data_IF_232273057775
#
_entry.id   IF_232273057775
#
_cell.length_a   1.000
_cell.length_b   1.000
_cell.length_c   1.000
_cell.angle_alpha   90.00
_cell.angle_beta   90.00
_cell.angle_gamma   90.00
#
_symmetry.space_group_name_H-M   'P 1'
#
loop_
_entity.id
_entity.type
_entity.pdbx_description
1 polymer ?
#
# COMPACT_ATOMS: atom_id res chain seq x y z
N UNK A 1 58.04 18.34 -29.69
CA UNK A 1 58.10 17.02 -30.13
C UNK A 1 59.15 15.90 -29.33
N UNK A 2 59.92 16.54 -28.28
CA UNK A 2 61.56 15.51 -27.81
C UNK A 2 60.75 14.19 -27.12
N UNK A 3 59.82 14.96 -26.45
CA UNK A 3 58.94 14.26 -25.26
C UNK A 3 57.95 12.75 -25.85
N UNK A 4 57.22 13.10 -26.51
CA UNK A 4 56.45 12.11 -27.67
C UNK A 4 57.79 11.17 -28.16
N UNK A 5 58.85 11.74 -28.44
CA UNK A 5 59.97 10.61 -28.96
C UNK A 5 60.75 10.09 -27.75
N UNK A 6 61.06 10.18 -26.43
CA UNK A 6 61.57 9.50 -25.77
C UNK A 6 60.52 8.89 -25.21
N UNK A 7 59.43 8.60 -24.85
CA UNK A 7 58.21 7.59 -24.53
C UNK A 7 58.32 6.55 -25.76
N UNK A 8 58.14 7.02 -27.02
CA UNK A 8 58.14 5.98 -27.79
C UNK A 8 59.71 4.87 -28.09
N UNK A 9 60.51 5.96 -27.90
CA UNK A 9 62.24 5.07 -27.66
C UNK A 9 61.99 4.03 -26.56
N UNK A 10 61.16 4.82 -25.37
CA UNK A 10 61.10 4.14 -24.01
C UNK A 10 60.20 3.01 -24.04
N UNK A 11 59.55 3.07 -25.29
CA UNK A 11 58.34 1.93 -25.23
C UNK A 11 58.91 0.66 -26.43
N UNK A 12 59.43 1.12 -27.48
CA UNK A 12 60.07 0.48 -27.92
C UNK A 12 61.16 -0.61 -27.64
N UNK A 13 62.00 -0.41 -26.55
CA UNK A 13 62.73 -0.92 -25.67
C UNK A 13 62.38 -2.35 -25.05
N UNK A 14 60.44 -1.62 -24.84
CA UNK A 14 59.97 -2.62 -24.34
C UNK A 14 59.64 -4.04 -25.57
N UNK A 15 60.17 -4.27 -26.08
CA UNK A 15 60.00 -5.44 -26.50
C UNK A 15 60.15 -7.13 -25.79
N UNK A 16 59.43 -7.94 -26.14
CA UNK A 16 59.12 -9.40 -25.71
C UNK A 16 58.92 -9.81 -24.13
N UNK A 17 59.66 -10.37 -23.81
CA UNK A 17 59.37 -10.78 -22.45
C UNK A 17 59.14 -9.60 -21.73
N UNK A 18 59.85 -8.75 -21.45
CA UNK A 18 59.23 -7.73 -20.08
C UNK A 18 58.15 -6.68 -20.53
N UNK A 19 57.47 -6.77 -21.82
CA UNK A 19 56.01 -6.43 -22.06
C UNK A 19 55.21 -7.72 -21.49
N UNK A 20 55.22 -8.64 -21.86
CA UNK A 20 54.44 -10.19 -21.30
C UNK A 20 54.54 -9.35 -19.58
N UNK A 21 55.74 -9.43 -18.64
CA UNK A 21 55.34 -9.29 -17.33
C UNK A 21 55.16 -8.26 -16.66
N UNK A 22 55.05 -7.20 -17.57
CA UNK A 22 54.67 -5.71 -17.64
C UNK A 22 53.06 -6.10 -17.56
N UNK A 23 52.06 -6.76 -18.34
CA UNK A 23 51.10 -6.99 -18.90
C UNK A 23 50.52 -7.33 -17.34
N UNK A 24 51.43 -8.78 -17.35
CA UNK A 24 51.17 -9.68 -15.89
C UNK A 24 50.94 -8.98 -14.67
N UNK A 25 51.98 -8.23 -14.30
CA UNK A 25 52.17 -6.97 -13.30
C UNK A 25 50.58 -6.52 -12.99
N UNK A 26 50.47 -5.56 -14.15
CA UNK A 26 48.84 -4.58 -14.76
C UNK A 26 48.25 -5.44 -14.53
N UNK A 27 47.52 -6.76 -14.40
CA UNK A 27 46.68 -7.49 -14.72
C UNK A 27 46.30 -7.92 -12.83
N UNK A 28 47.46 -8.45 -12.67
CA UNK A 28 47.09 -8.80 -11.24
C UNK A 28 46.69 -6.97 -10.27
N UNK A 29 47.58 -6.17 -10.56
CA UNK A 29 47.37 -4.69 -10.12
C UNK A 29 46.03 -4.34 -9.94
N UNK A 30 45.26 -4.72 -11.53
CA UNK A 30 44.03 -4.34 -11.46
C UNK A 30 42.90 -5.05 -10.89
N UNK A 31 43.07 -6.85 -10.85
CA UNK A 31 42.24 -7.59 -9.84
C UNK A 31 42.00 -7.39 -8.26
N UNK A 32 43.53 -6.59 -7.86
CA UNK A 32 43.61 -6.53 -6.94
C UNK A 32 42.49 -4.78 -6.53
N UNK A 33 42.32 -3.89 -6.92
CA UNK A 33 41.69 -3.02 -7.42
C UNK A 33 40.34 -3.71 -7.54
N UNK A 34 40.00 -4.11 -7.89
CA UNK A 34 38.71 -4.91 -8.50
C UNK A 34 37.79 -5.81 -7.47
N UNK A 35 38.72 -6.45 -6.41
CA UNK A 35 38.44 -6.87 -5.58
C UNK A 35 38.37 -5.82 -4.48
N UNK A 36 39.08 -4.74 -4.22
CA UNK A 36 39.12 -3.95 -2.79
C UNK A 36 37.83 -3.10 -3.00
N UNK A 37 37.22 -2.53 -4.43
CA UNK A 37 36.32 -2.04 -4.91
C UNK A 37 34.62 -2.66 -4.11
N UNK A 38 34.77 -3.93 -4.84
CA UNK A 38 34.15 -5.09 -4.54
C UNK A 38 33.57 -5.05 -3.00
N UNK A 39 34.89 -5.16 -2.52
CA UNK A 39 35.07 -5.45 -0.67
C UNK A 39 33.95 -4.01 0.13
N UNK A 40 34.47 -2.78 -0.48
CA UNK A 40 34.31 -1.59 -0.09
C UNK A 40 32.54 -0.99 -0.16
N UNK A 41 32.09 -2.03 -1.97
CA UNK A 41 30.21 -2.02 -1.86
C UNK A 41 29.80 -2.67 -0.56
N UNK A 42 30.37 -3.83 -0.18
CA UNK A 42 29.94 -4.54 0.28
C UNK A 42 29.69 -3.79 1.84
N UNK A 43 30.78 -3.53 2.13
CA UNK A 43 31.09 -2.75 3.75
C UNK A 43 29.60 -1.49 3.41
N UNK A 44 29.40 -0.59 2.47
CA UNK A 44 28.61 0.28 2.36
C UNK A 44 27.31 -0.44 2.02
N UNK A 45 26.59 -1.29 1.79
CA UNK A 45 25.56 -2.18 1.37
C UNK A 45 25.03 -2.62 2.91
N UNK A 46 25.93 -3.33 4.00
CA UNK A 46 25.83 -3.76 5.21
C UNK A 46 25.66 -2.35 6.39
N UNK A 47 25.69 -1.32 6.18
CA UNK A 47 25.31 -0.54 6.69
C UNK A 47 23.80 0.07 6.19
N UNK A 48 23.48 0.02 4.89
CA UNK A 48 22.86 0.21 4.78
C UNK A 48 21.50 -0.45 5.44
N UNK A 49 20.93 -2.37 5.74
CA UNK A 49 20.78 -2.90 6.58
C UNK A 49 20.67 -3.00 7.91
N UNK A 50 19.97 -1.78 8.39
CA UNK A 50 19.39 -1.56 9.26
C UNK A 50 18.47 -2.51 9.52
N UNK A 51 18.21 -3.65 10.67
CA UNK A 51 17.30 -4.78 11.15
C UNK A 51 16.35 -4.18 11.37
N UNK A 52 15.17 -3.37 10.21
CA UNK A 52 14.26 -2.43 10.67
C UNK A 52 13.18 -4.49 10.80
N UNK A 53 13.52 -4.43 12.30
CA UNK A 53 12.38 -5.52 12.52
C UNK A 53 11.43 -4.75 12.08
N UNK A 54 10.62 -5.66 10.92
CA UNK A 54 9.13 -4.54 10.55
C UNK A 54 8.16 -4.86 11.12
N UNK A 55 7.78 -4.26 12.73
CA UNK A 55 6.99 -3.74 13.31
C UNK A 55 5.88 -3.88 11.90
N UNK A 56 5.19 -4.96 12.08
CA UNK A 56 4.11 -4.68 11.03
C UNK A 56 2.88 -3.32 12.12
N UNK A 57 2.54 -2.60 11.34
CA UNK A 57 1.28 -1.40 11.86
C UNK A 57 0.64 -2.07 12.73
N UNK A 58 -0.04 -1.61 13.83
CA UNK A 58 -0.92 -2.58 14.57
C UNK A 58 -2.14 -2.98 13.72
N UNK A 59 -2.75 -3.88 13.98
CA UNK A 59 -4.20 -3.93 12.74
C UNK A 59 -5.02 -3.05 13.41
N UNK A 60 -5.31 -2.27 12.21
CA UNK A 60 -6.40 -0.86 11.66
C UNK A 60 -7.74 -2.04 12.17
N UNK A 61 -8.16 -1.57 13.56
CA UNK A 61 -9.58 -3.04 13.56
C UNK A 61 -10.08 -1.82 13.05
N UNK A 62 -11.08 -1.74 11.71
CA UNK A 62 -12.29 -1.11 11.04
C UNK A 62 -13.16 -2.07 12.01
N UNK A 63 -13.82 -0.81 12.81
CA UNK A 63 -15.17 -0.85 13.34
C UNK A 63 -16.20 -1.03 12.64
N UNK A 64 -16.07 -0.95 11.49
CA UNK A 64 -17.64 -1.38 10.14
C UNK A 64 -17.67 -2.65 10.50
N UNK A 65 -19.23 -2.60 10.56
CA UNK A 65 -20.14 -3.97 10.67
C UNK A 65 -20.65 -3.97 9.42
N UNK A 66 -21.00 -5.54 8.41
CA UNK A 66 -21.96 -5.69 7.65
C UNK A 66 -23.18 -6.62 8.33
N UNK A 67 -24.24 -5.92 7.68
CA UNK A 67 -25.43 -6.69 7.60
C UNK A 67 -26.35 -6.52 6.61
N UNK A 68 -26.85 -7.51 6.48
CA UNK A 68 -27.45 -7.71 4.81
C UNK A 68 -29.37 -7.51 5.42
N UNK A 69 -30.09 -7.30 4.23
CA UNK A 69 -31.49 -7.18 4.37
C UNK A 69 -31.95 -5.75 3.27
N UNK A 70 -33.50 -5.94 3.13
CA UNK A 70 -33.94 -4.65 2.05
C UNK A 70 -33.81 -3.47 2.97
N UNK A 71 -33.24 -2.57 2.19
CA UNK A 71 -33.52 -1.25 2.06
C UNK A 71 -35.10 -0.83 2.25
N UNK A 72 -35.14 0.25 2.82
CA UNK A 72 -36.95 0.56 3.61
C UNK A 72 -36.76 1.55 3.99
N UNK A 73 -37.62 2.86 2.94
CA UNK A 73 -37.88 4.16 3.52
C UNK A 73 -38.53 3.80 5.27
N UNK A 74 -38.22 4.90 5.87
CA UNK A 74 -38.92 5.07 7.09
C UNK A 74 -39.06 6.98 7.51
N UNK A 75 -40.15 7.29 8.11
CA UNK A 75 -39.99 8.30 7.88
C UNK A 75 -39.39 9.15 9.15
N UNK A 76 -38.57 10.76 8.77
CA UNK A 76 -37.63 11.06 9.57
C UNK A 76 -38.14 12.03 10.26
N UNK A 77 -39.67 12.43 10.99
CA UNK A 77 -40.21 12.57 11.72
C UNK A 77 -40.16 12.40 12.93
N UNK A 78 -39.90 10.86 13.17
CA UNK A 78 -39.23 9.81 14.63
C UNK A 78 -38.34 9.98 14.76
N UNK A 79 -37.22 10.65 14.18
CA UNK A 79 -35.88 10.86 14.39
C UNK A 79 -35.10 12.25 14.22
N UNK A 80 -36.28 13.13 15.09
CA UNK A 80 -35.88 14.98 14.52
C UNK A 80 -33.95 15.01 15.04
N UNK A 81 -33.83 15.90 13.91
CA UNK A 81 -32.52 16.14 13.91
C UNK A 81 -31.53 14.93 13.65
N UNK A 82 -31.67 13.89 13.20
CA UNK A 82 -30.86 12.58 13.13
C UNK A 82 -30.54 12.51 11.53
N UNK A 83 -32.03 13.03 10.92
CA UNK A 83 -31.72 12.50 9.07
C UNK A 83 -31.50 11.38 9.07
N UNK A 84 -32.48 10.53 10.07
CA UNK A 84 -32.54 9.10 9.53
C UNK A 84 -33.84 9.15 8.78
N UNK A 85 -33.74 8.50 7.29
CA UNK A 85 -35.18 8.23 6.60
C UNK A 85 -34.46 6.82 6.28
N UNK A 86 -34.24 5.64 6.30
CA UNK A 86 -33.97 4.41 6.04
C UNK A 86 -33.80 3.50 7.17
N UNK A 87 -34.47 2.25 7.31
CA UNK A 87 -34.22 1.28 7.97
C UNK A 87 -34.10 -0.29 7.14
N UNK A 88 -33.23 -1.26 7.83
CA UNK A 88 -32.69 -2.59 7.14
C UNK A 88 -34.08 -3.14 7.95
N UNK A 89 -34.28 -4.18 6.64
CA UNK A 89 -35.77 -4.76 6.89
C UNK A 89 -35.28 -6.64 6.44
N UNK A 90 -35.59 -7.49 7.35
CA UNK A 90 -35.23 -8.97 7.14
C UNK A 90 -36.12 -9.19 5.64
N UNK A 91 -36.24 -10.81 5.23
CA UNK A 91 -37.05 -10.86 4.26
C UNK A 91 -38.58 -11.14 4.26
N UNK A 92 -38.41 -11.04 6.23
CA UNK A 92 -40.35 -10.73 6.84
C UNK A 92 -40.87 -9.48 6.81
N UNK A 93 -39.86 -8.79 6.58
CA UNK A 93 -40.40 -7.04 6.45
C UNK A 93 -40.13 -6.74 7.85
N UNK A 94 -39.51 -7.53 8.72
CA UNK A 94 -39.56 -6.71 10.19
C UNK A 94 -38.24 -5.80 10.07
N UNK A 95 -37.96 -4.19 10.84
CA UNK A 95 -37.28 -3.63 11.06
C UNK A 95 -35.60 -4.64 12.14
N UNK A 96 -34.95 -4.24 11.46
CA UNK A 96 -33.52 -4.78 12.27
C UNK A 96 -32.61 -3.90 12.44
N UNK A 97 -32.53 -2.56 11.62
CA UNK A 97 -31.38 -1.35 11.87
C UNK A 97 -31.81 -0.19 11.22
N UNK A 98 -32.12 0.47 11.91
CA UNK A 98 -31.57 2.34 11.11
C UNK A 98 -30.60 2.62 10.44
N UNK A 99 -30.61 3.14 8.77
CA UNK A 99 -29.88 3.82 8.68
C UNK A 99 -30.22 5.01 8.15
N UNK A 100 -28.50 5.66 8.43
CA UNK A 100 -28.07 6.99 7.95
C UNK A 100 -26.86 6.80 6.93
N UNK A 101 -26.65 7.85 5.73
CA UNK A 101 -26.00 8.09 4.85
C UNK A 101 -25.74 9.46 4.92
N UNK A 102 -24.24 10.15 4.22
CA UNK A 102 -24.29 11.12 3.91
C UNK A 102 -24.31 11.77 2.17
N UNK A 103 -24.87 10.69 1.61
CA UNK A 103 -25.31 10.64 0.45
C UNK A 103 -26.21 10.09 -0.20
N UNK A 104 -26.95 10.02 -1.55
CA UNK A 104 -27.90 9.11 -1.88
C UNK A 104 -27.98 8.27 -2.25
N UNK A 105 -26.71 7.22 -1.58
CA UNK A 105 -27.20 5.93 -1.46
C UNK A 105 -27.74 5.19 -1.23
N UNK A 106 -28.30 5.41 -0.55
CA UNK A 106 -29.71 4.55 0.83
C UNK A 106 -30.50 5.32 -0.26
N UNK A 107 -31.20 6.05 -0.78
CA UNK A 107 -32.34 6.12 -2.42
C UNK A 107 -32.04 5.17 -3.20
N UNK A 108 -30.87 5.54 -3.97
CA UNK A 108 -30.62 4.34 -5.03
C UNK A 108 -30.70 3.11 -4.67
N UNK A 109 -30.35 2.10 -3.11
CA UNK A 109 -30.80 1.04 -2.90
C UNK A 109 -32.18 0.82 -2.33
N UNK A 110 -33.16 1.95 -2.32
CA UNK A 110 -34.36 1.95 -1.81
C UNK A 110 -35.34 0.21 -2.78
N UNK A 111 -35.50 -0.61 -1.60
CA UNK A 111 -35.96 -1.95 -2.15
C UNK A 111 -35.48 -2.95 -2.64
N UNK A 112 -34.25 -2.98 -2.75
CA UNK A 112 -33.48 -4.16 -3.19
C UNK A 112 -32.34 -4.61 -1.99
N UNK A 113 -32.58 -6.10 -1.88
CA UNK A 113 -31.60 -6.83 -1.15
C UNK A 113 -30.36 -6.33 -1.10
N UNK A 114 -29.54 -6.03 0.01
CA UNK A 114 -28.31 -5.89 -0.31
C UNK A 114 -27.60 -6.00 1.40
N UNK A 115 -25.89 -5.73 1.09
CA UNK A 115 -25.33 -5.90 2.17
C UNK A 115 -24.93 -4.41 2.15
N UNK A 116 -25.26 -3.57 3.75
CA UNK A 116 -24.49 -2.68 4.19
C UNK A 116 -23.44 -2.50 4.72
N UNK A 117 -22.80 -1.75 4.89
CA UNK A 117 -21.07 -1.75 5.25
C UNK A 117 -21.27 -0.73 6.01
N UNK A 118 -21.35 -0.29 7.43
CA UNK A 118 -21.38 0.88 8.21
C UNK A 118 -21.18 0.82 9.80
N UNK A 119 -20.53 2.17 10.48
CA UNK A 119 -20.20 2.06 11.83
C UNK A 119 -21.65 2.25 12.29
N UNK A 120 -21.39 1.22 13.93
CA UNK A 120 -22.52 1.17 14.56
C UNK A 120 -22.22 2.91 15.30
N UNK A 121 -23.56 3.57 15.78
CA UNK A 121 -24.06 4.96 16.14
C UNK A 121 -24.96 5.27 16.66
N UNK A 122 -25.03 6.30 17.70
CA UNK A 122 -25.80 6.15 18.99
C UNK A 122 -26.58 7.68 18.30
N UNK A 123 -27.69 8.16 18.41
CA UNK A 123 -28.33 9.31 18.27
C UNK A 123 -28.45 9.99 19.56
N UNK A 124 -28.59 11.69 19.68
CA UNK A 124 -28.50 12.29 20.58
C UNK A 124 -30.02 11.55 21.73
N UNK A 125 -30.84 11.26 21.24
CA UNK A 125 -31.69 10.41 21.46
C UNK A 125 -31.61 8.79 22.48
N UNK A 126 -30.43 8.74 22.30
CA UNK A 126 -29.99 6.82 23.08
C UNK A 126 -30.13 5.91 21.48
N UNK A 127 -31.28 6.76 20.07
CA UNK A 127 -31.36 5.68 19.50
C UNK A 127 -30.31 5.02 18.16
N UNK A 128 -30.15 3.42 18.71
CA UNK A 128 -29.20 2.82 17.43
C UNK A 128 -29.09 3.00 16.03
N UNK A 129 -28.13 3.35 15.25
CA UNK A 129 -28.46 3.53 13.98
C UNK A 129 -27.01 2.74 13.31
N UNK A 130 -26.79 2.81 11.98
CA UNK A 130 -25.97 2.45 10.90
C UNK A 130 -25.70 3.67 10.48
N UNK A 131 -24.51 4.14 10.22
CA UNK A 131 -24.22 5.22 9.78
C UNK A 131 -23.11 3.99 8.02
N UNK A 132 -23.51 4.19 7.48
CA UNK A 132 -23.61 3.83 5.97
C UNK A 132 -22.60 3.97 5.13
N UNK A 133 -21.26 3.48 5.15
CA UNK A 133 -20.13 3.91 4.39
C UNK A 133 -20.71 3.34 2.94
N UNK A 134 -20.98 2.12 2.77
CA UNK A 134 -20.98 1.09 1.49
C UNK A 134 -22.24 0.11 1.18
N UNK A 135 -22.89 0.50 0.50
CA UNK A 135 -23.55 -0.38 -0.20
C UNK A 135 -23.59 -1.34 -1.22
N UNK A 136 -23.51 -2.79 -0.95
CA UNK A 136 -23.01 -3.72 -1.77
C UNK A 136 -24.64 -4.34 -2.62
N UNK A 137 -24.47 -4.50 -3.99
CA UNK A 137 -25.59 -4.46 -4.20
C UNK A 137 -25.19 -6.10 -5.35
N UNK A 138 -25.86 -6.83 -4.59
CA UNK A 138 -25.54 -8.53 -5.25
C UNK A 138 -26.21 -8.84 -6.68
N UNK A 139 -25.53 -8.32 -7.93
CA UNK A 139 -25.56 -8.54 -9.37
C UNK A 139 -26.05 -9.98 -9.48
N UNK A 140 -26.50 -10.56 -9.08
CA UNK A 140 -27.06 -11.62 -9.58
C UNK A 140 -27.82 -11.88 -10.66
N UNK A 141 -27.74 -11.67 -11.75
CA UNK A 141 -28.59 -11.97 -13.04
C UNK A 141 -28.32 -13.03 -13.54
#
# INVERSE_FOLDING_TARGET
MQLLKDIYNSVEVLKGRRLVILTLVLSIAFLGVGIFIGYLNNLILKQGEISTETALPPPIIDPSVILEGRVAYTNPEYYPGDEISYVLTDTSGKELYLLKAEDDKLALAEGLNVKVRGVKMTTQAGTEYLLVREVIINAAN
#
